data_IF_887068266394
#
_entry.id   IF_887068266394
#
_cell.length_a   1.000
_cell.length_b   1.000
_cell.length_c   1.000
_cell.angle_alpha   90.00
_cell.angle_beta   90.00
_cell.angle_gamma   90.00
#
_symmetry.space_group_name_H-M   'P 1'
#
loop_
_entity.id
_entity.type
_entity.pdbx_description
1 polymer ?
#
# COMPACT_ATOMS: atom_id res chain seq x y z
N UNK A 1 -39.10 -20.81 -8.13
CA UNK A 1 -38.76 -19.18 -7.86
C UNK A 1 -36.97 -19.02 -7.18
N UNK A 2 -36.07 -18.88 -8.30
CA UNK A 2 -34.77 -18.81 -7.21
C UNK A 2 -34.95 -17.41 -6.51
N UNK A 3 -34.76 -17.70 -4.89
CA UNK A 3 -34.88 -16.60 -4.07
C UNK A 3 -33.95 -15.49 -4.85
N UNK A 4 -34.24 -13.98 -4.70
CA UNK A 4 -33.12 -13.14 -5.18
C UNK A 4 -31.75 -13.39 -4.24
N UNK A 5 -30.88 -13.43 -5.60
CA UNK A 5 -30.01 -13.10 -4.62
C UNK A 5 -29.52 -11.83 -4.23
N UNK A 6 -29.04 -12.25 -2.67
CA UNK A 6 -28.59 -11.54 -1.92
C UNK A 6 -27.40 -10.75 -1.66
N UNK A 7 -27.03 -9.75 -2.07
CA UNK A 7 -25.84 -8.43 -2.22
C UNK A 7 -24.97 -8.60 -0.71
N UNK A 8 -23.86 -8.87 -1.00
CA UNK A 8 -23.55 -8.61 0.88
C UNK A 8 -22.45 -7.45 0.62
N UNK A 9 -23.08 -6.57 1.54
CA UNK A 9 -22.07 -5.14 1.39
C UNK A 9 -21.45 -4.64 2.92
N UNK A 10 -19.97 -4.45 2.71
CA UNK A 10 -19.37 -4.28 3.97
C UNK A 10 -19.37 -2.52 3.71
N UNK A 11 -19.03 -2.06 5.49
CA UNK A 11 -19.96 -0.80 5.56
C UNK A 11 -19.28 -0.26 6.64
N UNK A 12 -17.95 1.06 6.84
CA UNK A 12 -17.84 1.56 8.00
C UNK A 12 -18.45 2.83 8.64
N UNK A 13 -18.63 2.81 10.05
CA UNK A 13 -18.93 3.74 10.45
C UNK A 13 -18.20 5.36 10.93
N UNK A 14 -17.84 5.44 9.83
CA UNK A 14 -16.73 6.84 10.30
C UNK A 14 -15.52 6.25 9.76
N UNK A 15 -14.69 7.43 10.12
CA UNK A 15 -12.88 7.68 9.71
C UNK A 15 -12.59 6.35 11.51
N UNK A 16 -12.88 6.73 12.12
CA UNK A 16 -12.75 6.66 13.89
C UNK A 16 -13.88 5.98 14.30
N UNK A 17 -15.06 5.62 13.53
CA UNK A 17 -16.20 4.30 13.78
C UNK A 17 -17.68 5.25 14.68
N UNK A 18 -16.92 7.02 14.56
CA UNK A 18 -18.30 8.07 15.12
C UNK A 18 -19.33 7.65 14.64
N UNK A 19 -19.88 7.24 13.52
CA UNK A 19 -21.50 6.59 13.73
C UNK A 19 -21.52 5.20 14.15
N UNK A 20 -20.73 4.69 15.35
CA UNK A 20 -20.96 3.00 15.54
C UNK A 20 -22.52 3.84 16.10
N UNK A 21 -22.85 4.70 17.32
CA UNK A 21 -24.31 4.72 17.98
C UNK A 21 -24.90 4.66 16.86
N UNK A 22 -25.14 5.31 16.11
CA UNK A 22 -25.96 5.39 14.96
C UNK A 22 -26.36 3.83 14.10
N UNK A 23 -25.15 3.07 14.45
CA UNK A 23 -25.40 1.91 13.42
C UNK A 23 -26.02 0.94 14.51
N UNK A 24 -25.61 0.92 15.74
CA UNK A 24 -25.93 -0.36 16.32
C UNK A 24 -26.93 -0.17 17.68
N UNK A 25 -27.38 1.67 17.77
CA UNK A 25 -27.86 1.84 18.65
C UNK A 25 -29.29 2.32 18.20
N UNK A 26 -29.66 2.82 16.78
CA UNK A 26 -30.75 3.27 16.32
C UNK A 26 -30.72 2.79 15.28
N UNK A 27 -29.96 1.40 14.42
CA UNK A 27 -30.23 0.52 14.08
C UNK A 27 -30.52 1.19 12.04
N UNK A 28 -29.59 2.37 12.30
CA UNK A 28 -29.41 2.88 11.14
C UNK A 28 -28.10 2.52 10.42
N UNK A 29 -27.78 2.49 8.97
CA UNK A 29 -26.35 1.98 8.41
C UNK A 29 -26.66 3.87 7.97
N UNK A 30 -25.76 4.75 7.52
CA UNK A 30 -25.52 5.68 7.25
C UNK A 30 -23.88 6.07 6.31
N UNK A 31 -24.03 7.02 5.35
CA UNK A 31 -22.99 7.44 4.60
C UNK A 31 -22.85 8.92 4.96
N UNK A 32 -21.53 9.26 5.29
CA UNK A 32 -21.24 10.92 5.35
C UNK A 32 -21.63 11.59 3.91
N UNK A 33 -20.44 12.39 3.58
CA UNK A 33 -20.84 13.82 2.83
C UNK A 33 -22.17 14.18 3.06
N UNK A 34 -22.10 14.94 4.25
CA UNK A 34 -23.16 15.50 4.17
C UNK A 34 -23.56 16.60 3.46
N UNK A 35 -22.81 17.70 3.24
CA UNK A 35 -22.87 18.94 2.79
C UNK A 35 -23.47 18.47 1.14
N UNK A 36 -23.53 17.57 0.30
CA UNK A 36 -23.88 16.87 -0.55
C UNK A 36 -25.29 16.95 -0.60
N UNK A 37 -26.29 16.95 0.59
CA UNK A 37 -27.16 16.75 1.19
C UNK A 37 -28.15 15.41 0.50
N UNK A 38 -29.62 15.48 0.13
CA UNK A 38 -30.27 14.60 -0.27
C UNK A 38 -29.84 14.01 -1.33
N UNK A 39 -29.30 12.85 -1.49
CA UNK A 39 -28.95 11.81 -2.61
C UNK A 39 -29.90 11.35 -3.71
N UNK A 40 -31.00 11.14 -2.72
CA UNK A 40 -31.95 10.63 -3.97
C UNK A 40 -32.29 11.62 -5.17
N UNK A 41 -32.08 13.40 -4.45
CA UNK A 41 -32.23 14.01 -5.73
C UNK A 41 -31.14 14.21 -6.92
N UNK A 42 -30.24 13.41 -6.73
CA UNK A 42 -29.27 13.40 -7.86
C UNK A 42 -29.66 12.52 -8.93
N UNK A 43 -29.76 12.60 -10.28
CA UNK A 43 -30.21 11.52 -10.78
C UNK A 43 -29.11 10.39 -11.30
N UNK A 44 -30.13 9.39 -11.15
CA UNK A 44 -29.24 7.72 -11.09
C UNK A 44 -28.40 8.00 -12.35
N UNK A 45 -27.38 8.15 -12.33
CA UNK A 45 -26.00 8.41 -13.10
C UNK A 45 -24.71 8.83 -11.99
N UNK A 46 -24.07 7.74 -12.21
CA UNK A 46 -22.74 8.19 -11.75
C UNK A 46 -21.88 9.17 -12.01
N UNK A 47 -21.70 9.92 -13.35
CA UNK A 47 -21.36 11.16 -13.59
C UNK A 47 -21.90 12.18 -12.78
N UNK A 48 -22.99 12.18 -12.22
CA UNK A 48 -23.87 13.23 -11.85
C UNK A 48 -23.03 13.51 -10.29
N UNK A 49 -23.03 12.33 -9.82
CA UNK A 49 -22.45 12.40 -8.65
C UNK A 49 -21.13 12.26 -8.78
N UNK A 50 -19.93 12.47 -9.47
CA UNK A 50 -18.93 13.12 -9.82
C UNK A 50 -18.98 14.54 -9.88
N UNK A 51 -20.07 14.79 -10.53
CA UNK A 51 -19.95 16.23 -10.56
C UNK A 51 -20.32 16.83 -9.22
N UNK A 52 -21.62 16.46 -8.47
CA UNK A 52 -21.90 16.99 -7.26
C UNK A 52 -20.57 16.77 -5.70
N UNK A 53 -20.11 15.62 -6.42
CA UNK A 53 -18.59 15.84 -5.13
C UNK A 53 -17.87 16.81 -5.24
N UNK A 54 -17.42 17.12 -6.92
CA UNK A 54 -16.13 18.15 -6.99
C UNK A 54 -16.96 19.65 -6.60
N UNK A 55 -18.62 19.67 -7.04
CA UNK A 55 -19.19 21.03 -6.27
C UNK A 55 -18.92 21.03 -4.94
N UNK A 56 -19.12 19.93 -4.27
CA UNK A 56 -19.43 20.39 -2.55
C UNK A 56 -18.50 19.80 -2.08
N UNK A 57 -17.13 19.32 -2.20
CA UNK A 57 -16.39 18.83 -1.95
C UNK A 57 -14.57 19.24 -2.56
N UNK A 58 -14.84 20.39 -3.06
CA UNK A 58 -13.48 20.61 -4.29
C UNK A 58 -12.13 20.41 -3.68
N UNK A 59 -11.61 20.05 -2.41
CA UNK A 59 -10.05 20.20 -1.98
C UNK A 59 -10.54 18.39 -1.78
N UNK A 60 -11.28 17.63 -2.51
CA UNK A 60 -11.42 16.23 -2.41
C UNK A 60 -10.10 15.75 -3.83
N UNK A 61 -9.29 14.94 -3.14
CA UNK A 61 -8.17 14.61 -4.64
C UNK A 61 -9.25 14.03 -5.81
N UNK A 62 -8.66 14.34 -6.96
CA UNK A 62 -9.03 14.07 -8.34
C UNK A 62 -9.41 12.34 -8.15
N UNK A 63 -8.42 11.71 -7.80
CA UNK A 63 -8.77 10.28 -7.76
C UNK A 63 -9.65 9.52 -7.23
N UNK A 64 -9.88 10.34 -5.57
CA UNK A 64 -11.03 9.82 -4.63
C UNK A 64 -12.27 9.98 -5.43
N UNK A 65 -12.61 11.05 -6.36
CA UNK A 65 -13.79 11.44 -6.93
C UNK A 65 -15.12 10.30 -7.37
N UNK A 66 -14.05 9.43 -8.39
CA UNK A 66 -14.72 8.60 -8.72
C UNK A 66 -15.35 7.55 -7.87
N UNK A 67 -14.20 7.01 -6.67
CA UNK A 67 -14.56 6.07 -6.05
C UNK A 67 -15.66 6.35 -5.04
N UNK A 68 -16.03 7.79 -4.48
CA UNK A 68 -16.74 8.02 -3.67
C UNK A 68 -17.94 8.49 -4.12
N UNK A 69 -18.12 8.44 -5.55
CA UNK A 69 -19.25 9.14 -6.30
C UNK A 69 -19.60 7.27 -6.57
N UNK A 70 -19.01 6.81 -6.56
CA UNK A 70 -19.56 4.78 -7.04
C UNK A 70 -19.99 4.36 -5.54
N UNK A 71 -19.39 4.90 -4.24
CA UNK A 71 -19.90 4.12 -2.99
C UNK A 71 -21.28 5.31 -2.82
N UNK A 72 -21.71 6.31 -3.21
CA UNK A 72 -22.90 7.23 -2.73
C UNK A 72 -23.53 6.38 -3.74
N UNK A 73 -23.43 6.48 -5.34
CA UNK A 73 -24.60 5.99 -5.86
C UNK A 73 -25.06 4.29 -5.51
N UNK A 74 -24.48 3.36 -5.11
CA UNK A 74 -24.39 2.23 -4.76
C UNK A 74 -25.11 2.10 -3.41
N UNK A 75 -25.27 3.28 -2.42
CA UNK A 75 -25.73 3.17 -1.19
C UNK A 75 -27.31 3.73 -1.53
N UNK A 76 -27.64 4.31 -2.53
CA UNK A 76 -28.98 5.10 -2.62
C UNK A 76 -29.42 4.39 -4.11
N UNK A 77 -28.96 3.99 -4.66
CA UNK A 77 -29.39 3.05 -6.39
C UNK A 77 -29.45 1.86 -6.46
N UNK A 78 -28.28 0.88 -5.64
CA UNK A 78 -27.75 -0.52 -5.81
C UNK A 78 -28.68 -1.43 -4.64
N UNK A 79 -27.96 -0.74 -3.44
CA UNK A 79 -28.60 -1.32 -1.94
C UNK A 79 -29.66 -1.90 -2.06
N UNK A 80 -30.46 -2.70 -1.83
CA UNK A 80 -31.91 -3.20 -1.77
C UNK A 80 -32.00 -3.40 -0.39
N UNK A 81 -33.40 -3.60 -0.09
CA UNK A 81 -33.75 -4.09 0.74
C UNK A 81 -33.83 -5.62 1.08
N UNK A 82 -33.35 -6.32 1.91
CA UNK A 82 -33.21 -7.92 2.01
C UNK A 82 -31.43 -7.59 2.12
N UNK A 83 -30.48 -7.00 1.35
CA UNK A 83 -29.27 -7.38 1.28
C UNK A 83 -28.96 -7.49 2.76
N UNK A 84 -27.70 -7.70 2.70
CA UNK A 84 -26.97 -8.14 4.18
C UNK A 84 -25.78 -7.37 3.99
N UNK A 85 -25.49 -6.91 5.33
CA UNK A 85 -24.74 -5.81 5.65
C UNK A 85 -23.83 -6.17 6.73
N UNK A 86 -22.65 -5.83 6.79
CA UNK A 86 -21.19 -6.55 7.78
C UNK A 86 -20.51 -4.68 7.93
N UNK A 87 -20.53 -5.05 9.33
CA UNK A 87 -20.18 -3.69 9.93
C UNK A 87 -18.89 -4.41 11.18
N UNK A 88 -17.82 -4.28 10.52
CA UNK A 88 -16.47 -4.33 11.73
C UNK A 88 -16.79 -3.25 12.31
N UNK A 89 -17.14 -3.44 13.71
CA UNK A 89 -17.07 -1.66 14.84
C UNK A 89 -15.41 -2.00 14.94
N UNK A 90 -15.02 -0.74 15.27
CA UNK A 90 -14.09 -0.28 15.90
C UNK A 90 -14.02 0.05 17.04
N UNK A 91 -14.71 0.18 17.56
CA UNK A 91 -14.93 0.45 19.06
C UNK A 91 -15.30 -0.95 20.12
N UNK A 92 -15.82 -2.01 19.86
CA UNK A 92 -16.15 -3.01 20.13
C UNK A 92 -15.56 -3.67 19.95
N UNK A 93 -14.67 -3.92 18.72
CA UNK A 93 -14.05 -5.38 17.81
C UNK A 93 -14.58 -6.12 17.62
N UNK A 94 -16.17 -6.01 17.40
CA UNK A 94 -16.79 -7.16 16.99
C UNK A 94 -17.21 -7.03 15.10
N UNK A 95 -17.53 -8.12 14.75
CA UNK A 95 -18.36 -8.10 13.32
C UNK A 95 -19.70 -8.28 13.65
N UNK A 96 -20.73 -7.01 13.13
CA UNK A 96 -21.66 -7.10 13.07
C UNK A 96 -22.52 -7.76 12.00
N UNK A 97 -23.64 -8.47 11.54
CA UNK A 97 -24.12 -8.67 10.89
C UNK A 97 -25.58 -8.66 10.69
N UNK A 98 -26.48 -7.74 9.90
CA UNK A 98 -27.17 -7.53 9.53
C UNK A 98 -28.58 -7.25 7.84
N UNK A 99 -29.58 -6.97 7.86
CA UNK A 99 -30.10 -7.11 7.29
C UNK A 99 -30.42 -5.74 6.05
N UNK A 100 -30.58 -5.34 5.41
CA UNK A 100 -31.32 -3.94 4.97
C UNK A 100 -32.42 -4.05 5.02
N UNK A 101 -33.68 -3.52 6.27
CA UNK A 101 -35.06 -3.49 6.01
C UNK A 101 -35.29 -2.11 5.33
N UNK A 102 -34.85 -0.71 5.69
CA UNK A 102 -35.56 0.21 4.44
C UNK A 102 -34.71 0.82 3.65
N UNK A 103 -35.86 1.54 2.44
CA UNK A 103 -35.34 1.80 1.64
C UNK A 103 -34.21 3.14 2.14
N UNK A 104 -33.50 3.81 1.11
CA UNK A 104 -33.34 5.03 1.31
C UNK A 104 -34.03 6.20 2.12
N UNK A 105 -33.36 6.67 2.94
CA UNK A 105 -33.93 8.37 3.58
C UNK A 105 -33.09 9.10 3.68
N UNK A 106 -33.08 10.37 3.46
CA UNK A 106 -32.46 11.12 4.38
C UNK A 106 -33.26 11.93 5.29
N UNK A 107 -32.23 12.27 6.50
CA UNK A 107 -32.53 12.50 7.53
C UNK A 107 -31.81 13.35 8.27
N UNK A 108 -31.04 14.39 8.62
CA UNK A 108 -30.45 15.00 9.01
C UNK A 108 -30.60 15.28 10.47
N UNK A 109 -31.80 15.12 10.62
CA UNK A 109 -32.13 15.37 12.23
C UNK A 109 -31.95 14.20 13.50
N UNK A 110 -31.41 13.33 12.66
CA UNK A 110 -31.03 11.84 13.37
C UNK A 110 -29.74 12.05 13.88
N UNK A 111 -28.83 12.30 13.09
CA UNK A 111 -28.00 12.68 13.54
C UNK A 111 -26.55 13.70 12.60
N UNK A 112 -26.35 14.61 12.97
CA UNK A 112 -25.27 15.53 12.28
C UNK A 112 -24.36 14.41 11.59
N UNK A 113 -23.92 15.12 9.91
CA UNK A 113 -22.98 14.51 9.56
C UNK A 113 -22.93 13.39 8.96
N UNK A 114 -24.00 12.32 9.33
CA UNK A 114 -24.99 11.18 8.42
C UNK A 114 -25.92 11.20 8.23
N UNK A 115 -26.14 11.87 7.55
CA UNK A 115 -27.92 12.63 6.84
C UNK A 115 -28.67 11.71 5.73
N UNK A 116 -27.48 10.37 5.46
CA UNK A 116 -28.15 9.88 4.36
C UNK A 116 -28.35 8.88 4.65
N UNK A 117 -29.32 7.95 5.05
CA UNK A 117 -29.82 6.73 5.93
C UNK A 117 -30.06 5.42 5.42
N UNK A 118 -30.03 4.27 6.01
CA UNK A 118 -30.85 3.02 5.58
C UNK A 118 -31.40 2.51 7.08
N UNK A 119 -32.20 1.97 7.36
CA UNK A 119 -32.98 1.28 8.40
C UNK A 119 -32.22 0.05 7.94
N UNK A 120 -31.58 -0.84 8.60
CA UNK A 120 -30.72 -2.53 9.35
C UNK A 120 -31.39 -2.68 10.53
N UNK A 121 -31.41 -3.84 10.58
CA UNK A 121 -32.02 -5.06 11.62
C UNK A 121 -30.72 -6.16 12.09
N UNK A 122 -29.83 -5.72 12.88
CA UNK A 122 -28.84 -6.42 13.46
C UNK A 122 -29.50 -7.84 13.42
N UNK A 123 -28.65 -8.94 12.89
CA UNK A 123 -29.12 -10.06 13.39
C UNK A 123 -28.15 -10.94 14.55
N UNK A 124 -26.62 -11.05 13.53
CA UNK A 124 -25.68 -11.53 14.60
C UNK A 124 -24.08 -10.67 14.90
N UNK A 125 -23.77 -10.68 15.96
CA UNK A 125 -22.61 -10.35 16.74
C UNK A 125 -22.03 -11.20 16.46
N UNK A 126 -20.61 -11.49 16.25
CA UNK A 126 -19.45 -12.20 16.30
C UNK A 126 -18.42 -11.70 16.57
N UNK A 127 -17.41 -12.12 17.48
CA UNK A 127 -15.57 -11.51 17.85
C UNK A 127 -15.08 -12.00 15.99
N UNK A 128 -14.09 -11.35 16.20
CA UNK A 128 -12.98 -11.70 14.73
C UNK A 128 -12.85 -12.94 14.82
N UNK A 129 -12.65 -13.14 16.09
CA UNK A 129 -11.51 -14.31 15.80
C UNK A 129 -12.17 -15.70 15.72
N UNK A 130 -13.47 -15.47 15.43
CA UNK A 130 -14.06 -16.74 14.38
C UNK A 130 -14.07 -16.65 12.47
N UNK A 131 -13.60 -15.37 12.10
CA UNK A 131 -13.50 -15.63 10.71
C UNK A 131 -12.21 -15.70 10.45
N UNK A 132 -11.94 -16.02 9.09
CA UNK A 132 -10.94 -16.20 8.93
C UNK A 132 -10.25 -14.92 8.54
N UNK A 133 -8.41 -14.78 8.29
CA UNK A 133 -8.08 -14.05 7.96
C UNK A 133 -8.46 -13.00 7.11
N UNK A 134 -8.64 -13.60 5.99
CA UNK A 134 -8.83 -13.29 4.46
C UNK A 134 -10.30 -12.46 4.10
N UNK A 135 -11.56 -12.91 4.84
CA UNK A 135 -12.80 -12.45 4.95
C UNK A 135 -12.49 -11.21 6.13
N UNK A 136 -11.07 -10.89 7.52
CA UNK A 136 -11.16 -9.68 7.98
C UNK A 136 -10.40 -8.78 6.85
N UNK A 137 -9.66 -8.93 6.23
CA UNK A 137 -9.21 -8.10 4.95
C UNK A 137 -10.10 -7.81 4.10
N UNK A 138 -10.89 -8.39 3.83
CA UNK A 138 -12.11 -8.12 3.03
C UNK A 138 -12.64 -6.32 3.48
N UNK A 139 -13.49 -7.34 4.75
CA UNK A 139 -13.92 -6.03 5.36
C UNK A 139 -13.38 -5.18 5.98
N UNK A 140 -11.62 -5.24 6.34
CA UNK A 140 -10.86 -4.15 6.52
C UNK A 140 -10.73 -3.21 5.63
N UNK A 141 -11.45 -3.18 3.93
CA UNK A 141 -11.01 -2.74 3.12
C UNK A 141 -11.17 -0.66 3.26
N UNK A 142 -10.69 0.33 2.70
CA UNK A 142 -10.30 1.33 3.18
C UNK A 142 -11.60 2.26 2.70
N UNK A 143 -12.53 1.60 2.03
CA UNK A 143 -13.86 2.16 1.55
C UNK A 143 -14.65 2.30 2.54
N UNK A 144 -16.08 2.98 2.54
CA UNK A 144 -17.02 3.66 3.53
C UNK A 144 -18.23 2.48 3.33
N UNK A 145 -18.25 2.45 1.80
CA UNK A 145 -19.16 1.25 1.62
C UNK A 145 -18.59 0.60 0.32
N UNK A 146 -18.74 -1.06 0.26
CA UNK A 146 -17.95 -1.62 -1.01
C UNK A 146 -18.74 -2.98 -0.69
N UNK A 147 -18.49 -3.83 -2.39
CA UNK A 147 -19.40 -5.19 -2.06
C UNK A 147 -18.43 -5.62 -1.28
N UNK A 148 -19.08 -7.28 -0.67
CA UNK A 148 -18.10 -8.18 -0.13
C UNK A 148 -18.40 -9.68 -1.26
N UNK A 149 -17.42 -9.76 -1.87
CA UNK A 149 -17.63 -10.68 -2.91
C UNK A 149 -17.40 -12.16 -2.85
N UNK A 150 -15.88 -11.99 -2.43
CA UNK A 150 -14.78 -13.26 -1.94
C UNK A 150 -15.48 -14.18 -0.80
N UNK A 151 -15.55 -13.87 0.16
CA UNK A 151 -15.49 -14.38 1.74
C UNK A 151 -17.73 -14.23 1.83
N UNK A 152 -18.44 -13.95 1.43
CA UNK A 152 -20.36 -13.89 0.85
C UNK A 152 -20.38 -14.95 1.38
N UNK A 153 -19.89 -16.15 1.24
CA UNK A 153 -20.32 -17.52 1.63
C UNK A 153 -19.82 -18.05 3.30
N UNK A 154 -18.88 -17.36 3.88
CA UNK A 154 -18.54 -17.65 5.15
C UNK A 154 -19.10 -16.31 5.93
N UNK A 155 -19.67 -15.05 6.05
CA UNK A 155 -20.58 -14.27 6.21
C UNK A 155 -21.78 -15.12 6.50
N UNK A 156 -22.50 -15.71 5.10
CA UNK A 156 -23.67 -16.62 5.41
C UNK A 156 -23.62 -17.40 6.07
N UNK A 157 -22.93 -18.64 6.14
CA UNK A 157 -22.29 -19.12 7.64
C UNK A 157 -22.57 -19.16 8.51
N UNK A 158 -21.72 -17.61 8.84
CA UNK A 158 -21.98 -17.43 9.99
C UNK A 158 -23.26 -16.89 10.39
N UNK A 159 -23.87 -15.90 9.74
CA UNK A 159 -25.71 -16.05 9.75
C UNK A 159 -26.00 -17.19 10.31
N UNK A 160 -25.84 -18.66 9.38
CA UNK A 160 -26.99 -19.28 9.76
C UNK A 160 -26.32 -20.36 11.16
N UNK A 161 -25.34 -19.88 11.43
CA UNK A 161 -24.81 -20.38 12.25
C UNK A 161 -24.19 -22.11 12.21
N UNK A 162 -23.99 -21.98 11.27
CA UNK A 162 -22.54 -22.96 10.38
C UNK A 162 -21.46 -22.79 10.56
N UNK A 163 -20.92 -23.02 11.66
CA UNK A 163 -19.35 -22.96 11.90
C UNK A 163 -19.00 -24.41 11.05
N UNK A 164 -18.48 -24.18 10.43
CA UNK A 164 -16.92 -24.87 9.79
C UNK A 164 -15.79 -24.22 10.76
N UNK A 165 -15.24 -25.43 11.44
CA UNK A 165 -13.94 -25.53 11.97
C UNK A 165 -13.06 -24.09 10.97
N UNK A 166 -12.51 -23.22 11.52
CA UNK A 166 -11.66 -22.43 10.49
C UNK A 166 -10.75 -23.35 9.83
N UNK A 167 -10.67 -23.54 8.61
CA UNK A 167 -9.68 -24.42 7.66
C UNK A 167 -8.40 -23.92 8.08
N UNK A 168 -7.57 -24.76 9.04
CA UNK A 168 -6.24 -24.93 9.02
C UNK A 168 -5.69 -24.34 7.74
N UNK A 169 -6.47 -24.43 6.45
CA UNK A 169 -5.62 -24.07 5.11
C UNK A 169 -5.00 -23.03 5.06
N UNK A 170 -3.48 -22.57 5.04
CA UNK A 170 -2.91 -21.37 4.55
C UNK A 170 -3.56 -20.16 4.19
N UNK A 171 -3.84 -19.51 4.73
CA UNK A 171 -4.96 -18.36 3.81
C UNK A 171 -3.68 -17.72 3.00
N UNK A 172 -3.91 -18.11 2.11
CA UNK A 172 -3.63 -17.45 0.80
C UNK A 172 -3.43 -15.88 0.75
N UNK A 173 -4.61 -15.74 1.11
CA UNK A 173 -4.97 -13.77 0.88
C UNK A 173 -3.83 -13.33 2.07
N UNK A 174 -3.18 -13.72 2.98
CA UNK A 174 -2.02 -13.04 3.90
C UNK A 174 -0.82 -13.14 3.03
N UNK A 175 -0.56 -14.25 2.20
CA UNK A 175 0.82 -14.55 1.36
C UNK A 175 0.37 -13.00 0.04
N UNK A 176 -0.74 -13.00 -0.19
CA UNK A 176 -0.82 -12.32 -1.60
C UNK A 176 -1.08 -10.77 -0.89
N UNK A 177 -1.55 -10.06 0.43
CA UNK A 177 -1.71 -8.95 0.98
C UNK A 177 0.13 -8.57 1.72
N UNK A 178 0.39 -9.28 1.72
CA UNK A 178 1.95 -9.00 2.05
C UNK A 178 2.71 -8.80 0.84
N UNK A 179 3.13 -9.85 -0.21
CA UNK A 179 3.86 -9.56 -1.37
C UNK A 179 2.94 -8.06 -2.09
N UNK A 180 1.83 -7.81 -1.93
CA UNK A 180 0.71 -6.52 -2.96
C UNK A 180 1.52 -5.45 -1.98
N UNK A 181 1.96 -5.10 -0.73
CA UNK A 181 2.55 -4.30 -0.07
C UNK A 181 3.66 -4.22 -0.41
N UNK A 182 4.87 -5.09 0.05
CA UNK A 182 6.15 -5.25 -0.57
C UNK A 182 6.44 -4.77 -2.12
N UNK A 183 5.13 -5.38 -3.00
CA UNK A 183 6.11 -4.66 -4.73
C UNK A 183 5.10 -3.27 -4.31
N UNK A 184 3.92 -2.32 -3.85
CA UNK A 184 3.98 -1.23 -3.45
C UNK A 184 4.75 -0.38 -2.80
N UNK A 185 5.45 -1.19 -2.27
CA UNK A 185 6.54 -0.30 -0.93
C UNK A 185 7.85 0.08 -2.23
N UNK A 186 8.35 -1.09 -3.15
CA UNK A 186 9.20 -0.67 -3.43
C UNK A 186 9.07 -0.36 -4.73
N UNK A 187 7.97 0.15 -5.90
CA UNK A 187 7.35 0.85 -6.66
C UNK A 187 7.28 1.97 -6.39
N UNK A 188 7.26 2.19 -4.83
CA UNK A 188 6.65 3.72 -4.36
C UNK A 188 8.56 4.38 -4.65
N UNK A 189 9.22 3.84 -3.31
CA UNK A 189 10.77 4.08 -3.50
C UNK A 189 11.21 4.42 -4.87
N UNK A 190 11.45 3.48 -6.01
CA UNK A 190 12.15 3.42 -6.87
C UNK A 190 11.44 4.47 -7.60
N UNK A 191 10.35 5.09 -7.26
CA UNK A 191 9.47 6.23 -8.49
C UNK A 191 10.00 7.03 -7.71
N UNK A 192 10.32 7.05 -6.48
CA UNK A 192 11.08 8.80 -5.58
C UNK A 192 11.98 8.83 -5.76
N UNK A 193 12.82 7.84 -5.60
CA UNK A 193 14.46 7.96 -6.12
C UNK A 193 14.10 8.69 -7.65
N UNK A 194 13.76 7.99 -8.78
CA UNK A 194 13.70 8.22 -9.87
C UNK A 194 13.62 10.19 -10.66
N UNK A 195 12.35 10.35 -9.75
CA UNK A 195 11.83 11.80 -10.29
C UNK A 195 12.69 12.87 -9.42
N UNK A 196 13.10 12.45 -7.98
CA UNK A 196 13.61 13.36 -7.30
C UNK A 196 15.19 13.39 -7.01
N UNK A 197 15.73 12.16 -7.58
CA UNK A 197 17.40 12.34 -7.40
C UNK A 197 17.58 11.84 -8.49
N UNK A 198 17.96 13.14 -9.47
CA UNK A 198 18.33 12.94 -10.91
C UNK A 198 20.08 13.34 -11.04
N UNK A 199 21.03 12.31 -11.95
CA UNK A 199 22.55 13.13 -11.72
C UNK A 199 23.39 13.33 -10.27
N UNK A 200 23.59 14.26 -9.91
CA UNK A 200 24.78 14.10 -8.60
C UNK A 200 23.65 14.00 -7.38
N UNK A 201 22.39 14.05 -6.95
CA UNK A 201 21.60 14.33 -6.06
C UNK A 201 21.76 12.72 -5.91
N UNK A 202 21.71 12.36 -6.92
CA UNK A 202 21.40 10.07 -6.69
C UNK A 202 22.57 10.18 -5.99
N UNK A 203 23.99 10.76 -7.06
CA UNK A 203 25.63 10.26 -5.76
C UNK A 203 25.21 10.61 -4.52
N UNK A 204 25.31 11.82 -4.46
CA UNK A 204 24.76 11.85 -2.90
C UNK A 204 23.72 11.23 -1.94
N UNK A 205 22.58 10.56 -2.07
CA UNK A 205 22.34 9.68 -1.72
C UNK A 205 22.66 8.54 -1.37
N UNK A 206 23.72 7.89 -2.70
CA UNK A 206 24.27 6.54 -2.53
C UNK A 206 25.53 6.63 -1.45
N UNK A 207 25.97 8.25 -2.03
CA UNK A 207 26.83 8.56 -0.58
C UNK A 207 26.45 7.89 0.71
N UNK A 208 25.45 8.67 1.08
CA UNK A 208 24.32 8.58 2.28
C UNK A 208 24.28 7.34 2.92
N UNK A 209 23.77 6.38 1.74
CA UNK A 209 23.54 5.16 2.41
C UNK A 209 24.77 4.12 2.42
N UNK A 210 25.95 4.45 1.45
CA UNK A 210 26.95 4.07 2.23
C UNK A 210 27.75 3.99 3.52
N UNK A 211 27.24 5.71 3.86
CA UNK A 211 27.85 6.06 5.05
C UNK A 211 26.77 5.55 6.34
N UNK A 212 25.62 5.07 5.99
CA UNK A 212 24.49 4.20 6.76
C UNK A 212 25.36 2.88 6.99
N UNK A 213 25.92 2.14 5.97
CA UNK A 213 26.52 0.81 5.85
C UNK A 213 27.90 1.28 6.93
N UNK A 214 28.16 2.35 7.17
CA UNK A 214 29.68 1.91 7.67
C UNK A 214 30.86 2.39 7.22
N UNK A 215 30.80 2.50 5.81
CA UNK A 215 31.58 2.89 5.01
C UNK A 215 31.68 5.00 5.32
N UNK A 216 32.92 5.76 4.87
CA UNK A 216 32.38 6.64 4.84
C UNK A 216 32.99 7.07 3.41
N UNK A 217 32.49 8.48 2.50
CA UNK A 217 32.08 8.82 1.13
C UNK A 217 32.50 10.04 0.85
N UNK A 218 33.32 10.38 -0.33
CA UNK A 218 34.09 11.30 -0.69
C UNK A 218 33.04 11.40 -2.09
N UNK A 219 32.21 12.41 -1.92
CA UNK A 219 31.56 12.22 -3.53
C UNK A 219 32.61 13.30 -4.11
N UNK A 220 32.53 12.94 -5.13
CA UNK A 220 32.89 13.75 -6.81
C UNK A 220 32.23 14.98 -7.06
N UNK A 221 33.22 16.42 -6.96
CA UNK A 221 32.12 17.54 -7.62
C UNK A 221 31.45 17.10 -9.07
N UNK A 222 30.34 18.06 -9.14
CA UNK A 222 29.81 18.29 -10.63
C UNK A 222 30.55 18.52 -11.54
N UNK A 223 30.50 17.26 -12.71
CA UNK A 223 31.75 17.83 -13.65
C UNK A 223 32.47 16.52 -14.34
N UNK A 224 33.13 16.68 -15.33
CA UNK A 224 34.00 15.67 -15.78
C UNK A 224 35.10 15.03 -14.83
N UNK A 225 34.73 13.93 -13.94
CA UNK A 225 35.32 13.58 -13.33
C UNK A 225 36.04 12.28 -13.04
N UNK A 226 35.88 11.68 -14.34
CA UNK A 226 36.31 10.45 -15.37
C UNK A 226 35.50 9.57 -15.03
N UNK A 227 34.62 9.60 -14.45
CA UNK A 227 32.91 8.82 -14.26
C UNK A 227 33.30 7.82 -13.00
N UNK A 228 33.78 8.47 -12.13
CA UNK A 228 33.79 7.53 -10.56
C UNK A 228 32.70 8.92 -9.51
N UNK A 229 32.24 8.61 -9.19
CA UNK A 229 30.81 9.52 -8.97
C UNK A 229 31.43 9.58 -7.57
N UNK A 230 31.51 8.51 -6.58
CA UNK A 230 32.19 8.20 -5.22
C UNK A 230 33.44 8.06 -4.75
N UNK A 231 34.11 8.09 -3.73
CA UNK A 231 35.08 7.06 -3.41
C UNK A 231 34.84 6.97 -1.50
N UNK A 232 34.63 5.31 -1.48
CA UNK A 232 34.05 5.18 -0.40
C UNK A 232 35.25 4.05 0.37
N UNK A 233 35.73 4.59 1.51
CA UNK A 233 36.51 3.40 2.38
C UNK A 233 36.19 3.55 3.97
N UNK A 234 37.21 2.72 5.16
CA UNK A 234 36.07 1.81 6.28
C UNK A 234 36.89 3.00 7.29
N UNK A 235 38.72 3.50 6.85
CA UNK A 235 39.19 4.87 7.88
C UNK A 235 39.08 6.13 7.71
N UNK A 236 39.48 6.76 8.97
CA UNK A 236 39.02 7.58 8.45
C UNK A 236 40.26 8.65 7.38
N UNK A 237 41.40 7.99 7.04
CA UNK A 237 42.06 8.90 6.38
C UNK A 237 42.09 8.21 4.87
N UNK A 238 41.32 7.06 4.63
CA UNK A 238 41.12 6.23 3.19
C UNK A 238 42.28 5.79 2.72
N UNK A 239 43.04 5.10 3.39
CA UNK A 239 44.68 4.22 3.24
C UNK A 239 44.36 3.06 3.60
N UNK A 240 43.40 2.79 4.04
CA UNK A 240 43.22 1.01 4.37
C UNK A 240 42.23 0.31 3.83
N UNK A 241 42.36 -1.07 3.01
CA UNK A 241 40.93 -1.21 2.22
C UNK A 241 39.90 -1.86 2.81
N UNK A 242 38.89 -2.03 2.52
CA UNK A 242 38.64 -1.58 1.27
C UNK A 242 38.18 -0.22 0.51
N UNK A 243 39.22 0.40 -0.69
CA UNK A 243 38.81 1.54 -1.20
C UNK A 243 37.69 0.97 -2.21
N UNK A 244 36.73 1.88 -2.49
CA UNK A 244 35.30 1.23 -3.12
C UNK A 244 35.24 2.49 -4.37
N UNK A 245 35.74 2.65 -5.26
CA UNK A 245 34.80 2.91 -6.39
C UNK A 245 33.96 2.66 -7.00
N UNK A 246 32.93 3.69 -6.94
CA UNK A 246 31.23 3.70 -7.05
C UNK A 246 31.31 4.77 -8.43
N UNK A 247 30.90 4.39 -9.20
CA UNK A 247 29.38 4.83 -10.29
C UNK A 247 28.35 4.69 -10.11
N UNK A 248 27.31 5.69 -10.05
CA UNK A 248 25.98 5.45 -10.39
C UNK A 248 25.39 5.82 -11.53
N UNK A 249 23.59 5.63 -11.70
CA UNK A 249 23.28 5.50 -13.04
C UNK A 249 21.96 5.89 -12.01
N UNK A 250 21.16 6.79 -12.53
CA UNK A 250 19.71 7.11 -11.91
C UNK A 250 18.99 6.91 -13.30
N UNK A 251 19.10 6.04 -14.16
CA UNK A 251 18.35 5.73 -15.25
C UNK A 251 17.51 4.21 -15.05
N UNK A 252 16.44 4.58 -15.62
CA UNK A 252 15.08 3.18 -14.93
C UNK A 252 15.63 2.38 -15.97
N UNK A 253 16.44 2.48 -16.80
CA UNK A 253 16.43 1.49 -18.57
C UNK A 253 17.68 0.49 -17.52
N UNK A 254 18.11 -0.90 -18.79
CA UNK A 254 19.10 -1.65 -18.57
C UNK A 254 20.45 -0.64 -18.87
N UNK A 255 21.39 -0.99 -17.70
CA UNK A 255 22.60 -0.82 -17.44
C UNK A 255 23.59 -1.94 -18.43
N UNK A 256 23.75 -1.81 -19.95
CA UNK A 256 24.99 -2.71 -20.19
C UNK A 256 25.99 -2.32 -20.33
N UNK A 257 26.87 -4.04 -21.01
CA UNK A 257 28.35 -4.29 -19.89
C UNK A 257 29.37 -3.07 -20.60
N UNK A 258 29.19 -2.19 -21.30
CA UNK A 258 30.39 -1.33 -21.75
C UNK A 258 30.65 -0.12 -20.97
N UNK A 259 29.17 0.35 -19.83
CA UNK A 259 29.29 1.14 -19.12
C UNK A 259 30.15 0.19 -17.38
N UNK A 260 29.59 -1.39 -16.87
CA UNK A 260 30.19 -2.02 -16.50
C UNK A 260 31.85 -2.07 -16.58
N UNK A 261 32.46 -2.50 -17.65
CA UNK A 261 33.41 -2.22 -18.45
C UNK A 261 34.54 -1.40 -18.19
N UNK A 262 33.63 -0.15 -18.58
CA UNK A 262 34.43 1.24 -18.40
C UNK A 262 34.73 1.50 -16.69
N UNK A 263 34.17 1.14 -16.00
CA UNK A 263 34.00 1.18 -14.59
C UNK A 263 35.01 0.65 -14.25
N UNK A 264 35.37 -0.72 -14.34
CA UNK A 264 36.13 -2.04 -14.04
C UNK A 264 37.44 -1.85 -14.58
N UNK A 265 37.97 -0.84 -15.58
CA UNK A 265 38.91 -0.12 -16.14
C UNK A 265 39.93 1.06 -15.26
N UNK A 266 38.97 1.56 -14.51
CA UNK A 266 39.19 2.91 -13.33
C UNK A 266 39.47 2.37 -11.84
N UNK A 267 39.34 0.48 -12.00
CA UNK A 267 39.27 0.11 -10.85
C UNK A 267 41.28 -0.46 -10.62
N UNK A 268 42.09 -0.05 -9.90
CA UNK A 268 43.67 -0.23 -9.66
C UNK A 268 43.71 -1.39 -8.46
N UNK A 269 45.19 -2.27 -8.86
CA UNK A 269 44.69 -3.12 -8.03
C UNK A 269 44.89 -3.34 -6.52
N UNK A 270 43.85 -4.10 -5.74
CA UNK A 270 43.58 -3.76 -4.30
C UNK A 270 42.72 -3.03 -3.91
N UNK A 271 41.58 -2.40 -5.24
CA UNK A 271 40.63 -1.65 -4.81
C UNK A 271 39.31 -2.06 -5.68
N UNK A 272 38.29 -1.84 -5.00
CA UNK A 272 36.67 -2.67 -5.55
C UNK A 272 36.32 -1.63 -6.33
N UNK A 273 35.58 -2.04 -7.53
CA UNK A 273 34.07 -0.97 -8.04
C UNK A 273 32.82 -1.54 -7.40
N UNK A 274 32.08 -0.41 -7.59
CA UNK A 274 30.47 -0.91 -7.43
C UNK A 274 29.84 -0.04 -8.56
N UNK A 275 28.77 -0.28 -9.50
CA UNK A 275 28.04 0.15 -9.98
C UNK A 275 26.48 -0.23 -9.49
N UNK A 276 26.35 1.52 -9.67
CA UNK A 276 24.77 1.26 -8.82
C UNK A 276 23.66 2.20 -9.65
N UNK A 277 22.72 1.66 -9.89
CA UNK A 277 21.70 2.19 -10.86
C UNK A 277 20.23 1.72 -9.97
N UNK A 278 19.15 2.89 -10.75
CA UNK A 278 17.87 2.39 -10.58
C UNK A 278 17.39 1.76 -11.19
N UNK A 279 17.76 1.31 -12.28
CA UNK A 279 17.05 0.21 -13.13
C UNK A 279 17.75 -1.25 -13.16
N UNK A 280 17.69 -1.89 -14.09
CA UNK A 280 18.49 -3.09 -14.01
C UNK A 280 19.74 -3.02 -14.79
N UNK A 281 20.62 -4.26 -14.58
CA UNK A 281 22.09 -4.94 -15.68
C UNK A 281 21.24 -5.75 -16.67
N UNK A 282 21.85 -5.81 -18.21
CA UNK A 282 21.92 -6.67 -19.01
C UNK A 282 22.49 -7.62 -18.01
N UNK A 283 22.30 -9.25 -18.86
CA UNK A 283 22.91 -10.38 -18.69
C UNK A 283 24.05 -10.40 -19.20
N UNK A 284 24.39 -9.39 -20.03
CA UNK A 284 26.08 -9.47 -20.53
C UNK A 284 26.59 -8.68 -19.07
N UNK A 285 26.43 -7.37 -18.52
CA UNK A 285 27.04 -7.08 -17.29
C UNK A 285 26.81 -7.34 -16.39
N UNK A 286 25.98 -8.34 -16.26
CA UNK A 286 25.67 -9.72 -14.86
C UNK A 286 27.02 -10.16 -15.15
N UNK A 287 27.11 -10.98 -16.21
CA UNK A 287 28.41 -12.27 -16.36
C UNK A 287 29.27 -11.43 -16.33
N UNK A 288 29.71 -10.43 -16.67
CA UNK A 288 31.15 -9.48 -16.45
C UNK A 288 31.23 -9.21 -15.19
N UNK A 289 30.21 -8.58 -14.39
CA UNK A 289 30.72 -8.53 -13.14
C UNK A 289 30.89 -9.63 -12.52
N UNK A 290 30.42 -11.06 -12.76
CA UNK A 290 30.39 -12.41 -11.98
C UNK A 290 31.81 -12.89 -12.08
N UNK A 291 32.42 -12.65 -13.39
CA UNK A 291 33.30 -12.75 -13.61
C UNK A 291 35.07 -12.72 -12.75
N UNK A 292 34.30 -11.06 -12.26
CA UNK A 292 35.49 -9.99 -11.48
C UNK A 292 35.13 -10.48 -9.91
N UNK A 293 36.07 -10.25 -9.05
CA UNK A 293 36.23 -10.65 -7.85
C UNK A 293 36.26 -9.24 -7.09
N UNK A 294 36.44 -8.66 -7.78
CA UNK A 294 36.03 -6.84 -7.01
C UNK A 294 35.36 -6.10 -7.51
N UNK A 295 34.04 -6.64 -8.02
CA UNK A 295 33.14 -5.32 -9.11
C UNK A 295 31.62 -6.13 -8.46
N UNK A 296 30.88 -5.40 -8.13
CA UNK A 296 29.90 -5.47 -7.45
C UNK A 296 28.71 -4.59 -8.27
N UNK A 297 27.75 -4.99 -8.42
CA UNK A 297 26.63 -4.18 -8.92
C UNK A 297 25.63 -4.17 -8.04
N UNK A 298 25.00 -3.44 -7.97
CA UNK A 298 23.48 -2.65 -7.34
C UNK A 298 22.09 -2.64 -8.17
N UNK A 299 21.68 -3.24 -8.16
CA UNK A 299 20.39 -2.69 -9.29
C UNK A 299 18.92 -2.20 -8.33
N UNK A 300 18.13 -1.49 -8.95
CA UNK A 300 17.23 -1.12 -7.90
C UNK A 300 16.20 -2.35 -7.25
N UNK A 301 16.24 -3.28 -7.13
CA UNK A 301 15.70 -3.73 -6.10
C UNK A 301 16.38 -3.85 -5.02
N UNK A 302 18.28 -4.64 -5.50
CA UNK A 302 19.05 -4.42 -4.16
C UNK A 302 19.09 -2.90 -3.72
N UNK A 303 18.83 -2.12 -4.59
CA UNK A 303 19.04 -0.90 -3.73
C UNK A 303 17.91 -0.36 -2.44
N UNK A 304 16.51 -0.94 -3.16
CA UNK A 304 15.34 -0.82 -2.27
C UNK A 304 15.31 -1.78 -1.03
N UNK A 305 16.10 -2.87 -0.96
CA UNK A 305 16.48 -3.87 0.07
C UNK A 305 17.44 -3.41 1.20
N UNK A 306 18.79 -2.25 0.31
CA UNK A 306 19.58 -1.99 1.20
C UNK A 306 18.78 -0.95 2.20
N UNK A 307 17.70 0.34 1.01
CA UNK A 307 17.30 1.54 1.98
C UNK A 307 16.27 0.52 3.10
N UNK A 308 15.43 -0.45 2.68
CA UNK A 308 14.98 -0.76 4.29
C UNK A 308 15.47 -1.01 4.95
N UNK A 309 16.76 -2.12 4.89
CA UNK A 309 17.60 -2.91 5.78
C UNK A 309 17.98 -1.26 6.71
N UNK A 310 18.80 -0.28 6.34
CA UNK A 310 19.52 0.67 6.58
C UNK A 310 18.48 2.02 6.87
N UNK A 311 16.83 2.22 6.55
CA UNK A 311 16.60 2.76 6.66
C UNK A 311 16.41 4.41 7.78
N UNK A 312 16.16 3.16 9.41
CA UNK A 312 16.45 3.83 10.47
C UNK A 312 17.75 4.84 10.68
N UNK A 313 18.83 4.72 10.14
CA UNK A 313 19.48 4.99 10.06
C UNK A 313 19.77 6.45 9.37
N UNK A 314 19.04 6.72 8.77
CA UNK A 314 18.73 7.58 7.69
C UNK A 314 18.35 9.07 8.00
N UNK A 315 19.56 10.46 7.81
CA UNK A 315 18.64 11.41 8.51
C UNK A 315 17.70 12.32 7.94
N UNK A 316 16.84 12.91 8.24
CA UNK A 316 15.63 13.68 8.37
C UNK A 316 15.55 14.14 6.82
N UNK A 317 16.64 14.41 6.07
CA UNK A 317 16.19 14.92 4.36
C UNK A 317 15.58 13.78 4.09
N UNK A 318 16.29 12.46 3.89
CA UNK A 318 15.72 11.63 3.35
C UNK A 318 14.82 10.27 3.81
N UNK A 319 14.21 10.32 5.07
CA UNK A 319 13.13 10.63 5.36
C UNK A 319 12.25 10.93 5.37
N UNK A 320 12.58 12.30 5.00
CA UNK A 320 11.31 13.41 4.23
C UNK A 320 11.03 12.91 2.83
N UNK A 321 12.12 12.16 1.86
CA UNK A 321 11.85 12.37 0.60
C UNK A 321 11.00 11.01 0.57
N UNK A 322 11.47 9.99 0.87
CA UNK A 322 11.20 8.76 1.21
C UNK A 322 10.58 8.20 2.38
N UNK A 323 9.01 8.93 2.98
CA UNK A 323 8.06 8.46 4.05
C UNK A 323 7.57 7.56 4.73
N UNK A 324 8.32 6.39 4.78
CA UNK A 324 7.83 4.87 4.96
C UNK A 324 8.09 4.81 6.71
N UNK A 325 6.82 4.00 7.01
CA UNK A 325 6.03 3.51 8.18
C UNK A 325 6.16 2.16 8.27
N UNK A 326 7.12 1.82 9.42
CA UNK A 326 7.21 0.62 9.80
C UNK A 326 5.90 -0.17 10.06
N UNK A 327 5.76 -1.33 9.51
CA UNK A 327 4.74 -2.32 10.20
C UNK A 327 4.94 -3.66 10.02
N UNK A 328 3.80 -4.67 10.86
CA UNK A 328 4.31 -5.78 11.05
C UNK A 328 3.28 -6.57 10.00
N UNK A 329 3.47 -7.16 8.92
CA UNK A 329 2.52 -7.76 8.06
C UNK A 329 2.43 -9.50 8.59
N UNK A 330 1.39 -10.21 8.48
CA UNK A 330 1.53 -11.21 9.05
C UNK A 330 2.22 -12.24 8.01
N UNK A 331 3.53 -13.16 7.73
CA UNK A 331 3.71 -14.32 7.49
C UNK A 331 3.37 -15.94 6.98
N UNK A 332 3.27 -16.51 6.10
CA UNK A 332 2.71 -17.02 5.82
C UNK A 332 4.13 -18.72 6.02
N UNK A 333 4.49 -18.92 7.27
CA UNK A 333 5.48 -20.22 7.64
C UNK A 333 5.17 -21.82 6.50
N UNK A 334 5.81 -21.74 5.58
CA UNK A 334 6.21 -22.86 4.96
C UNK A 334 6.37 -24.14 5.97
N UNK A 335 5.25 -24.72 5.96
CA UNK A 335 6.44 -25.92 7.11
C UNK A 335 7.14 -26.63 5.81
N UNK A 336 8.13 -27.04 5.82
CA UNK A 336 9.17 -27.69 5.00
C UNK A 336 9.16 -28.82 5.45
N UNK A 337 8.01 -29.83 4.69
CA UNK A 337 8.26 -31.24 4.63
C UNK A 337 9.54 -31.85 4.61
N UNK A 338 10.36 -32.05 5.92
CA UNK A 338 11.45 -33.31 6.17
C UNK A 338 10.53 -34.64 5.98
#
# INVERSE_FOLDING_TARGET
MSLPEKTFWGIHAGKTGDADNLFLKKNYIALGWARIGDLSKIPADREAFKKKIVEKYPDNKPGSVPVDAGQLYRFVHVMKKGDIVIYPSKKDRNVHLGIVEGEYKYDPSIVSGYPNLRQVRWIKHVPRTILSQGALYEIGAAMSLFQVKNYAEEFQNTIDGKQQPLPVKKDETIALVAEEIEESTRDFILKKLAQELKGHPFAEFVGHLLNCMGYRTRISPEGPDGGIDIVAHKDELGFEPPIIKVQVKSTEGSVGDPIVSALYGKVSPGEYGLLVCLGTFTNQAKNFAKSKSNLRLIDGNDMVDLILQYYEQFDSRYKGLIPLKRVYVPEVIEESNE
#
